data_IF_694784775097
#
_entry.id   IF_694784775097
#
_cell.length_a   1.000
_cell.length_b   1.000
_cell.length_c   1.000
_cell.angle_alpha   90.00
_cell.angle_beta   90.00
_cell.angle_gamma   90.00
#
_symmetry.space_group_name_H-M   'P 1'
#
loop_
_entity.id
_entity.type
_entity.pdbx_description
1 polymer ?
#
# COMPACT_ATOMS: atom_id res chain seq x y z
N UNK A 1 27.67 6.20 55.59
CA UNK A 1 27.40 6.56 54.43
C UNK A 1 27.13 5.09 53.35
N UNK A 2 25.58 5.01 53.03
CA UNK A 2 25.23 5.88 51.56
C UNK A 2 25.83 6.22 50.48
N UNK A 3 25.15 5.42 49.27
CA UNK A 3 24.33 5.47 48.35
C UNK A 3 24.02 4.27 47.77
N UNK A 4 23.14 3.63 47.83
CA UNK A 4 22.96 2.31 46.95
C UNK A 4 22.65 2.73 45.28
N UNK A 5 23.15 2.74 44.75
CA UNK A 5 23.26 2.50 42.99
C UNK A 5 22.11 2.02 42.34
N UNK A 6 20.89 2.53 42.58
CA UNK A 6 19.22 1.80 42.37
C UNK A 6 18.74 3.25 41.44
N UNK A 7 18.24 2.87 40.41
CA UNK A 7 17.03 3.87 39.70
C UNK A 7 16.77 4.68 38.28
N UNK A 8 17.65 3.67 37.32
CA UNK A 8 17.45 3.99 35.69
C UNK A 8 17.35 3.11 35.13
N UNK A 9 17.84 1.77 35.48
CA UNK A 9 17.26 0.53 34.10
C UNK A 9 16.33 0.29 33.43
N UNK A 10 15.18 0.46 34.37
CA UNK A 10 14.26 0.16 33.83
C UNK A 10 13.13 1.17 33.36
N UNK A 11 13.34 2.30 33.56
CA UNK A 11 13.01 3.56 33.41
C UNK A 11 13.50 3.70 31.83
N UNK A 12 14.68 3.13 31.24
CA UNK A 12 15.33 3.43 30.00
C UNK A 12 15.27 2.64 29.28
N UNK A 13 14.83 1.14 29.75
CA UNK A 13 14.30 -0.06 29.03
C UNK A 13 12.40 0.19 28.34
N UNK A 14 11.94 0.82 29.83
CA UNK A 14 10.39 1.60 29.59
C UNK A 14 10.16 2.81 28.38
N UNK A 15 11.05 3.86 28.40
CA UNK A 15 11.09 4.15 27.02
C UNK A 15 11.50 4.23 26.10
N UNK A 16 12.69 3.14 26.00
CA UNK A 16 13.36 2.31 24.69
C UNK A 16 12.04 1.43 23.92
N UNK A 17 11.68 0.78 24.56
CA UNK A 17 10.12 0.45 23.97
C UNK A 17 9.33 0.74 24.07
N UNK A 18 8.63 1.78 24.64
CA UNK A 18 7.51 3.23 24.24
C UNK A 18 8.27 3.68 22.75
N UNK A 19 9.56 3.93 22.63
CA UNK A 19 9.78 5.04 21.29
C UNK A 19 9.89 3.78 20.20
N UNK A 20 10.22 2.28 20.34
CA UNK A 20 9.81 1.14 19.89
C UNK A 20 8.53 0.70 19.04
N UNK A 21 7.51 0.89 19.94
CA UNK A 21 6.13 1.05 19.96
C UNK A 21 5.62 2.58 18.95
N UNK A 22 6.05 3.19 19.50
CA UNK A 22 5.74 4.12 18.82
C UNK A 22 6.29 4.36 17.48
N UNK A 23 7.61 4.18 17.14
CA UNK A 23 8.31 3.69 15.48
C UNK A 23 7.79 2.64 15.04
N UNK A 24 7.49 1.37 15.59
CA UNK A 24 6.76 0.67 14.80
C UNK A 24 5.36 0.89 14.63
N UNK A 25 4.57 1.74 15.52
CA UNK A 25 3.16 1.91 15.14
C UNK A 25 3.06 3.06 13.76
N UNK A 26 3.98 3.95 14.26
CA UNK A 26 4.43 5.21 13.00
C UNK A 26 4.22 4.22 11.97
N UNK A 27 5.66 3.39 11.57
CA UNK A 27 5.84 3.03 10.27
C UNK A 27 5.08 1.79 9.73
N UNK A 28 4.51 0.93 10.94
CA UNK A 28 3.55 0.38 10.20
C UNK A 28 2.37 0.73 9.98
N UNK A 29 1.15 2.13 10.70
CA UNK A 29 0.57 2.55 9.94
C UNK A 29 0.93 3.81 8.81
N UNK A 30 2.01 3.88 8.76
CA UNK A 30 2.40 5.06 7.38
C UNK A 30 2.22 3.93 6.59
N UNK A 31 3.16 2.57 6.62
CA UNK A 31 2.96 1.36 5.44
C UNK A 31 1.57 1.33 5.15
N UNK A 32 1.22 0.82 5.94
CA UNK A 32 -0.61 0.21 5.74
C UNK A 32 -0.77 1.57 4.95
N UNK A 33 -0.71 2.83 4.90
CA UNK A 33 -1.64 3.86 4.58
C UNK A 33 -1.18 4.23 3.07
N UNK A 34 0.50 3.62 2.76
CA UNK A 34 1.00 3.71 1.55
C UNK A 34 0.26 2.72 1.02
N UNK A 35 0.18 1.56 1.10
CA UNK A 35 -0.40 0.42 0.39
C UNK A 35 -1.51 0.63 -0.09
N UNK A 36 -2.67 1.25 0.67
CA UNK A 36 -4.29 1.83 0.79
C UNK A 36 -4.39 2.58 -0.35
N UNK A 37 -3.45 3.64 -0.71
CA UNK A 37 -2.88 5.02 -1.49
C UNK A 37 -2.38 4.19 -2.94
N UNK A 38 -1.98 2.87 -3.14
CA UNK A 38 -1.51 2.21 -4.03
C UNK A 38 -2.98 1.16 -4.52
N UNK A 39 -3.46 0.89 -3.94
CA UNK A 39 -4.94 0.12 -4.04
C UNK A 39 -6.01 0.78 -4.58
N UNK A 40 -5.66 2.45 -4.25
CA UNK A 40 -6.71 3.45 -4.69
C UNK A 40 -6.18 3.80 -6.12
N UNK A 41 -4.87 4.19 -6.31
CA UNK A 41 -4.51 4.21 -7.71
C UNK A 41 -4.60 3.44 -8.81
N UNK A 42 -4.45 2.13 -7.84
CA UNK A 42 -4.87 0.79 -9.12
C UNK A 42 -6.07 0.58 -9.51
N UNK A 43 -6.88 0.89 -8.43
CA UNK A 43 -8.54 0.76 -9.21
C UNK A 43 -8.39 2.10 -9.88
N UNK A 44 -7.86 3.17 -9.74
CA UNK A 44 -8.57 4.62 -10.49
C UNK A 44 -7.46 4.25 -12.38
N UNK A 45 -6.63 3.22 -11.73
CA UNK A 45 -5.86 2.75 -13.30
C UNK A 45 -6.74 2.33 -14.33
N UNK A 46 -7.43 0.79 -13.39
CA UNK A 46 -8.71 0.15 -13.86
C UNK A 46 -9.45 0.61 -15.04
N UNK A 47 -10.07 1.64 -13.92
CA UNK A 47 -11.18 2.52 -14.73
C UNK A 47 -10.91 2.97 -15.52
N UNK A 48 -9.70 3.63 -15.78
CA UNK A 48 -9.14 4.70 -16.88
C UNK A 48 -9.15 3.82 -17.89
N UNK A 49 -8.40 2.32 -17.97
CA UNK A 49 -8.31 1.22 -18.58
C UNK A 49 -9.67 0.88 -19.78
N UNK A 50 -10.48 0.87 -18.65
CA UNK A 50 -11.95 0.20 -19.08
C UNK A 50 -12.47 0.86 -20.09
N UNK A 51 -12.80 2.40 -19.57
CA UNK A 51 -13.22 3.29 -20.27
C UNK A 51 -12.05 3.77 -21.72
N UNK A 52 -10.92 3.76 -21.35
CA UNK A 52 -10.03 3.14 -22.95
C UNK A 52 -10.53 2.09 -23.77
N UNK A 53 -10.75 1.27 -23.05
CA UNK A 53 -11.30 -0.01 -23.81
C UNK A 53 -12.85 -0.04 -24.82
N UNK A 54 -13.62 0.83 -24.15
CA UNK A 54 -14.54 1.31 -24.07
C UNK A 54 -15.01 2.46 -25.53
N UNK A 55 -14.66 2.85 -25.10
CA UNK A 55 -13.58 4.48 -26.48
C UNK A 55 -13.48 3.39 -27.71
N UNK A 56 -12.52 2.63 -27.44
CA UNK A 56 -12.02 1.79 -28.73
C UNK A 56 -13.13 0.29 -29.50
N UNK A 57 -13.73 0.04 -28.37
CA UNK A 57 -15.03 -1.18 -29.07
C UNK A 57 -15.71 0.38 -29.90
N UNK A 58 -16.28 1.27 -29.47
CA UNK A 58 -17.01 2.24 -29.81
C UNK A 58 -16.79 2.55 -31.28
N UNK A 59 -15.31 2.99 -31.65
CA UNK A 59 -14.44 2.90 -32.31
C UNK A 59 -14.38 1.82 -33.58
N UNK A 60 -14.24 0.57 -33.23
CA UNK A 60 -14.70 -0.48 -33.85
C UNK A 60 -13.52 -0.99 -34.26
N UNK A 61 -12.00 -0.49 -33.54
CA UNK A 61 -10.64 -0.97 -34.04
C UNK A 61 -9.98 -2.02 -33.51
N UNK A 62 -10.02 -3.42 -34.18
CA UNK A 62 -10.00 -4.41 -33.50
C UNK A 62 -8.26 -4.54 -32.52
N UNK A 63 -7.18 -3.95 -33.32
CA UNK A 63 -5.90 -3.90 -32.81
C UNK A 63 -6.16 -3.12 -31.81
N UNK A 64 -6.16 -1.85 -31.22
CA UNK A 64 -6.68 -1.57 -30.65
C UNK A 64 -7.69 -1.81 -29.27
N UNK A 65 -8.83 -2.60 -29.67
CA UNK A 65 -9.53 -3.23 -28.71
C UNK A 65 -8.42 -3.78 -27.96
N UNK A 66 -8.04 -5.14 -29.01
CA UNK A 66 -7.20 -6.23 -28.11
C UNK A 66 -5.71 -5.92 -27.24
N UNK A 67 -5.13 -4.66 -27.84
CA UNK A 67 -4.52 -4.30 -27.45
C UNK A 67 -4.72 -2.93 -25.71
N UNK A 68 -6.05 -3.00 -25.73
CA UNK A 68 -6.79 -2.57 -24.27
C UNK A 68 -7.28 -3.17 -23.15
N UNK A 69 -7.54 -4.52 -24.02
CA UNK A 69 -8.00 -5.97 -22.92
C UNK A 69 -6.84 -6.16 -22.26
N UNK A 70 -5.50 -6.42 -22.98
CA UNK A 70 -4.74 -6.83 -22.76
C UNK A 70 -4.24 -5.66 -20.95
N UNK A 71 -3.27 -4.18 -21.17
CA UNK A 71 -3.51 -3.31 -20.63
C UNK A 71 -4.81 -3.37 -19.39
N UNK A 72 -5.81 -3.67 -19.77
CA UNK A 72 -6.68 -3.90 -18.52
C UNK A 72 -6.61 -5.31 -17.77
N UNK A 73 -6.43 -6.13 -18.24
CA UNK A 73 -6.24 -7.34 -17.56
C UNK A 73 -4.72 -6.74 -16.94
N UNK A 74 -3.48 -6.46 -17.23
CA UNK A 74 -2.31 -5.83 -16.48
C UNK A 74 -2.51 -5.29 -15.11
N UNK A 75 -3.73 -3.97 -15.64
CA UNK A 75 -3.86 -3.20 -14.69
C UNK A 75 -4.91 -3.52 -13.33
N UNK A 76 -5.45 -4.83 -14.05
CA UNK A 76 -6.67 -5.59 -12.88
C UNK A 76 -5.73 -6.75 -11.88
N UNK A 77 -4.78 -7.06 -12.59
CA UNK A 77 -3.98 -7.79 -11.79
C UNK A 77 -2.68 -7.08 -10.73
N UNK A 78 -2.15 -5.98 -11.40
CA UNK A 78 -1.57 -4.80 -10.46
C UNK A 78 -2.34 -4.67 -9.10
N UNK A 79 -3.87 -4.26 -9.54
CA UNK A 79 -5.14 -3.68 -8.35
C UNK A 79 -4.64 -5.21 -7.06
N UNK A 80 -5.31 -6.51 -8.07
CA UNK A 80 -4.93 -7.77 -7.42
C UNK A 80 -4.10 -7.63 -6.09
N UNK A 81 -2.53 -7.72 -6.93
CA UNK A 81 -1.30 -7.49 -6.02
C UNK A 81 -1.37 -6.78 -5.11
N UNK A 82 -1.71 -5.25 -5.25
CA UNK A 82 -1.86 -4.43 -4.32
C UNK A 82 -2.73 -4.05 -3.19
N UNK A 83 -4.08 -5.26 -3.25
CA UNK A 83 -5.06 -5.52 -2.67
C UNK A 83 -4.08 -6.60 -1.71
N UNK A 84 -3.61 -7.61 -2.14
CA UNK A 84 -2.85 -8.84 -1.12
C UNK A 84 -1.91 -7.97 -0.29
N UNK A 85 -1.00 -7.17 -1.18
CA UNK A 85 0.21 -6.18 -0.21
C UNK A 85 -0.45 -5.43 1.20
N UNK A 86 -1.89 -5.25 0.76
CA UNK A 86 -2.40 -4.53 1.46
C UNK A 86 -3.22 -5.39 2.95
N UNK A 87 -2.91 -6.97 2.49
CA UNK A 87 -3.23 -7.59 3.51
C UNK A 87 -2.35 -8.23 4.34
N UNK A 88 -1.23 -7.93 3.78
CA UNK A 88 0.18 -8.60 4.18
C UNK A 88 0.53 -7.94 5.59
#
# INVERSE_FOLDING_TARGET
EQAKAHGNSYQQAGLEKALAEVTANCTDAGLKKERENKVLDAKHDVSRRQADLDKAMKKGDPDKINKRKEKLAEARKELQDAVEELDQ
#
